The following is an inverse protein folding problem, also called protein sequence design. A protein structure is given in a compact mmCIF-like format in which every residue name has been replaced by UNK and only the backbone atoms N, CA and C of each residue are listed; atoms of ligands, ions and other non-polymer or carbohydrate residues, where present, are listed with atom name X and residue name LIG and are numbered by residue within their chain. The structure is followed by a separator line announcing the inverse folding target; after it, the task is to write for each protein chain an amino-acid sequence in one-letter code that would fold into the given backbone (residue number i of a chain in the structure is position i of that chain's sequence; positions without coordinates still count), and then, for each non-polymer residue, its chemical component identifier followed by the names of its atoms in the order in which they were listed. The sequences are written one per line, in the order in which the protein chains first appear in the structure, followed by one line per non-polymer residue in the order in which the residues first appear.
data_IF_728208090957
#
_entry.id   IF_728208090957
#
_cell.length_a   1.000
_cell.length_b   1.000
_cell.length_c   1.000
_cell.angle_alpha   90.00
_cell.angle_beta   90.00
_cell.angle_gamma   90.00
#
_symmetry.space_group_name_H-M   'P 1'
#
loop_
_entity.id
_entity.type
_entity.pdbx_description
1 polymer ?
#
# COMPACT_ATOMS: atom_id res chain seq x y z
N UNK A 1 5.52 9.59 -6.05
CA UNK A 1 4.82 8.27 -6.70
C UNK A 1 3.90 8.89 -7.55
N UNK A 2 2.82 8.63 -8.34
CA UNK A 2 1.54 9.17 -8.67
C UNK A 2 0.83 7.89 -8.82
N UNK A 3 -0.45 8.32 -7.89
CA UNK A 3 -1.15 7.37 -7.35
C UNK A 3 -1.83 6.79 -8.82
N UNK A 4 -2.18 7.44 -9.48
CA UNK A 4 -2.24 7.49 -11.14
C UNK A 4 -1.64 6.07 -11.87
N UNK A 5 -0.43 6.05 -11.32
CA UNK A 5 0.69 4.75 -11.86
C UNK A 5 0.05 3.60 -10.86
N UNK A 6 0.12 3.85 -9.61
CA UNK A 6 -0.38 2.47 -8.54
C UNK A 6 -1.60 1.99 -8.99
N UNK A 7 -2.54 2.83 -9.68
CA UNK A 7 -3.94 2.29 -9.83
C UNK A 7 -3.75 1.53 -11.21
N UNK A 8 -3.36 2.26 -12.01
CA UNK A 8 -3.09 1.36 -13.08
C UNK A 8 -2.55 0.05 -13.46
N UNK A 9 -1.71 0.05 -12.23
CA UNK A 9 -0.48 -1.53 -12.02
C UNK A 9 -1.77 -2.26 -11.15
N UNK A 10 -2.56 -1.67 -10.48
CA UNK A 10 -3.18 -2.85 -9.51
C UNK A 10 -4.55 -3.16 -10.59
N UNK A 11 -4.85 -2.15 -11.41
CA UNK A 11 -5.99 -2.44 -12.42
C UNK A 11 -5.52 -3.91 -13.46
N UNK A 12 -3.84 -3.18 -14.25
CA UNK A 12 -4.00 -4.06 -15.24
C UNK A 12 -3.71 -5.83 -14.43
N UNK A 13 -3.15 -6.18 -13.26
CA UNK A 13 -3.29 -6.95 -12.46
C UNK A 13 -4.29 -7.47 -12.30
N UNK A 14 -5.24 -7.25 -11.78
CA UNK A 14 -6.23 -8.08 -11.56
C UNK A 14 -7.52 -8.12 -12.93
N UNK A 15 -7.39 -6.91 -13.68
CA UNK A 15 -8.27 -7.54 -14.90
C UNK A 15 -7.20 -8.82 -15.47
N UNK A 16 -6.36 -9.23 -15.46
CA UNK A 16 -5.92 -10.36 -16.01
C UNK A 16 -5.89 -11.77 -15.04
N UNK A 17 -6.22 -11.05 -13.65
CA UNK A 17 -6.68 -12.50 -12.66
C UNK A 17 -8.00 -12.87 -12.56
N UNK A 18 -8.93 -12.77 -13.75
CA UNK A 18 -9.86 -13.30 -14.19
C UNK A 18 -11.16 -12.87 -12.80
N UNK A 19 -11.28 -11.50 -12.61
CA UNK A 19 -11.91 -10.50 -12.15
C UNK A 19 -13.44 -10.85 -12.69
N UNK A 20 -14.72 -11.68 -12.30
CA UNK A 20 -15.84 -12.10 -12.53
C UNK A 20 -16.49 -10.73 -12.26
N UNK A 21 -17.03 -10.53 -11.57
CA UNK A 21 -17.75 -8.91 -11.63
C UNK A 21 -17.16 -7.85 -10.65
N UNK A 22 -17.71 -6.58 -11.14
CA UNK A 22 -17.41 -4.90 -10.29
C UNK A 22 -17.44 -4.84 -8.79
N UNK A 23 -18.28 -6.34 -8.23
CA UNK A 23 -18.47 -5.96 -7.01
C UNK A 23 -17.45 -6.36 -6.59
N UNK A 24 -15.87 -7.89 -7.07
CA UNK A 24 -15.14 -8.46 -6.60
C UNK A 24 -14.20 -7.54 -6.77
N UNK A 25 -14.04 -6.60 -7.67
CA UNK A 25 -13.10 -5.16 -7.63
C UNK A 25 -13.25 -4.25 -6.97
N UNK A 26 -14.31 -3.84 -6.55
CA UNK A 26 -14.52 -2.92 -5.53
C UNK A 26 -14.33 -3.56 -4.21
N UNK A 27 -13.80 -4.52 -4.13
CA UNK A 27 -13.81 -5.64 -2.64
C UNK A 27 -11.96 -4.99 -2.71
N UNK A 28 -11.66 -5.73 -3.90
CA UNK A 28 -9.99 -6.02 -3.70
C UNK A 28 -9.38 -5.01 -4.04
N UNK A 29 -9.88 -3.56 -4.55
CA UNK A 29 -9.25 -2.30 -4.33
C UNK A 29 -9.23 -1.77 -3.26
N UNK A 30 -10.04 -2.12 -2.62
CA UNK A 30 -10.29 -1.50 -1.06
C UNK A 30 -9.33 -2.11 -0.34
N UNK A 31 -9.17 -3.07 -0.44
CA UNK A 31 -8.17 -3.83 0.50
C UNK A 31 -6.48 -3.08 0.30
N UNK A 32 -6.19 -3.15 -0.93
CA UNK A 32 -5.00 -2.29 -1.52
C UNK A 32 -5.24 -0.62 -1.28
N UNK A 33 -6.00 -0.38 -1.10
CA UNK A 33 -6.22 1.43 -0.78
C UNK A 33 -5.75 1.37 0.51
N UNK A 34 -6.29 0.38 1.01
CA UNK A 34 -6.19 0.57 2.61
C UNK A 34 -4.62 0.04 3.11
N UNK A 35 -4.29 -0.87 2.72
CA UNK A 35 -2.61 -0.59 2.31
C UNK A 35 -1.79 -0.30 2.02
N UNK A 36 -1.98 0.54 0.93
CA UNK A 36 -1.20 2.18 0.81
C UNK A 36 -1.46 2.93 2.17
N UNK A 37 -2.50 3.00 2.26
CA UNK A 37 -2.88 4.01 3.56
C UNK A 37 -2.34 4.08 4.91
N UNK A 38 -2.28 2.71 4.98
CA UNK A 38 -1.52 1.88 5.99
C UNK A 38 0.10 2.37 6.22
N UNK A 39 0.62 1.80 4.79
CA UNK A 39 2.16 2.28 5.09
C UNK A 39 2.17 3.77 4.41
N UNK A 40 1.55 4.50 4.03
CA UNK A 40 1.95 6.06 4.27
C UNK A 40 1.78 6.79 5.67
N UNK A 41 0.78 6.36 6.64
CA UNK A 41 0.99 6.61 8.15
C UNK A 41 2.10 5.95 8.54
N UNK A 42 2.59 4.87 8.46
CA UNK A 42 3.81 4.52 8.41
C UNK A 42 5.18 5.47 8.82
N UNK A 43 5.40 5.98 7.18
CA UNK A 43 6.25 6.34 7.03
C UNK A 43 6.25 7.81 7.34
N UNK A 44 4.98 8.41 7.84
CA UNK A 44 5.10 9.12 8.57
C UNK A 44 5.30 9.57 10.18
N UNK A 45 5.02 8.11 10.66
CA UNK A 45 5.66 7.81 12.11
C UNK A 45 6.63 7.97 12.40
N UNK A 46 7.39 7.27 11.55
CA UNK A 46 8.72 6.74 11.39
C UNK A 46 9.46 8.08 11.04
N UNK A 47 8.96 9.40 10.36
CA UNK A 47 9.56 10.31 9.91
C UNK A 47 9.61 11.40 11.29
N UNK A 48 8.48 11.46 11.77
CA UNK A 48 7.76 12.32 13.28
C UNK A 48 9.08 11.72 14.47
N UNK A 49 9.01 10.59 14.45
CA UNK A 49 9.86 9.84 15.46
C UNK A 49 11.28 10.19 15.04
N UNK A 50 12.06 10.53 13.86
CA UNK A 50 13.21 10.59 13.18
C UNK A 50 13.38 12.40 13.86
N UNK A 51 12.31 12.93 13.84
CA UNK A 51 12.26 14.87 13.80
C UNK A 51 12.01 14.54 15.64
N UNK A 52 11.80 13.94 16.14
CA UNK A 52 11.77 13.97 17.73
C UNK A 52 13.02 13.49 18.82
N UNK A 53 13.89 12.90 17.58
CA UNK A 53 14.63 12.20 18.49
C UNK A 53 14.55 10.79 18.99
N UNK A 54 13.07 10.51 18.98
CA UNK A 54 12.41 8.77 19.57
C UNK A 54 12.87 8.02 18.81
N UNK A 55 12.84 6.71 19.84
CA UNK A 55 13.10 5.36 18.60
C UNK A 55 11.64 5.24 18.34
N UNK A 56 11.51 4.43 17.53
CA UNK A 56 10.40 4.38 16.32
C UNK A 56 10.28 2.63 16.04
N UNK A 57 9.52 1.75 16.43
CA UNK A 57 9.40 0.53 16.30
C UNK A 57 8.34 0.20 15.37
N UNK A 58 8.82 -0.18 14.12
CA UNK A 58 7.72 -0.22 12.97
C UNK A 58 6.65 -1.37 13.32
N UNK A 59 5.18 -1.04 12.91
CA UNK A 59 4.39 -2.00 12.88
C UNK A 59 4.70 -3.03 12.13
N UNK A 60 4.91 -2.71 11.14
CA UNK A 60 4.88 -3.90 10.00
C UNK A 60 7.11 -3.63 9.44
N UNK A 61 6.90 -5.58 9.78
CA UNK A 61 8.35 -6.12 9.88
C UNK A 61 8.78 -5.49 7.75
N UNK A 62 10.04 -5.52 7.87
CA UNK A 62 10.43 -4.97 6.48
C UNK A 62 9.70 -5.85 5.20
N UNK A 63 9.87 -7.59 5.40
CA UNK A 63 8.98 -7.90 4.09
C UNK A 63 7.58 -7.76 3.93
N UNK A 64 6.71 -7.07 4.81
CA UNK A 64 5.44 -6.92 4.57
C UNK A 64 5.31 -4.85 4.34
N UNK A 65 6.43 -4.33 4.24
CA UNK A 65 6.19 -2.98 3.80
C UNK A 65 5.84 -2.60 2.48
N UNK A 66 5.10 -2.09 2.49
CA UNK A 66 4.41 -1.78 0.63
C UNK A 66 5.18 -1.45 -0.83
N UNK A 67 6.95 -0.95 -0.07
CA UNK A 67 7.80 -0.85 -0.97
C UNK A 67 8.52 -1.84 -1.21
N UNK A 68 8.38 -3.27 -0.78
CA UNK A 68 9.10 -4.27 -0.87
C UNK A 68 8.19 -5.27 -1.96
N UNK A 69 6.56 -4.86 -2.23
CA UNK A 69 6.06 -5.75 -2.32
C UNK A 69 4.74 -5.81 -3.83
N UNK A 70 4.69 -4.07 -3.30
CA UNK A 70 3.19 -3.72 -4.34
C UNK A 70 4.25 -2.74 -5.04
N UNK A 71 5.53 -2.11 -5.43
CA UNK A 71 6.23 -1.06 -5.65
C UNK A 71 6.68 -1.79 -7.03
N UNK A 72 7.01 -2.76 -7.49
CA UNK A 72 7.42 -4.15 -8.62
C UNK A 72 6.71 -3.66 -9.79
#
# INVERSE_FOLDING_TARGET
MDISQAFKNIDNKLWKGGVANALDYMEQSSWILFLKYLSDQEENRLFEAELEGKDYQPVFQKQYLWKQWACK
#
